data_IF_874527981780
#
_entry.id   IF_874527981780
#
_cell.length_a   1.000
_cell.length_b   1.000
_cell.length_c   1.000
_cell.angle_alpha   90.00
_cell.angle_beta   90.00
_cell.angle_gamma   90.00
#
_symmetry.space_group_name_H-M   'P 1'
#
loop_
_entity.id
_entity.type
_entity.pdbx_description
1 polymer ?
#
# COMPACT_ATOMS: atom_id res chain seq x y z
N UNK A 1 -14.62 2.01 24.16
CA UNK A 1 -14.81 3.26 23.93
C UNK A 1 -14.76 3.31 22.59
N UNK A 2 -16.01 3.38 22.05
CA UNK A 2 -17.06 3.05 20.25
C UNK A 2 -15.78 4.16 20.15
N UNK A 3 -15.06 4.53 18.64
CA UNK A 3 -14.19 5.69 18.43
C UNK A 3 -15.67 6.41 17.05
N UNK A 4 -16.30 7.80 17.97
CA UNK A 4 -17.00 8.32 17.30
C UNK A 4 -16.85 8.04 15.86
N UNK A 5 -17.44 7.77 14.70
CA UNK A 5 -17.36 7.76 13.41
C UNK A 5 -17.55 9.21 12.53
N UNK A 6 -16.74 9.34 12.01
CA UNK A 6 -16.47 10.55 11.95
C UNK A 6 -17.49 11.61 10.85
N UNK A 7 -18.01 12.59 11.12
CA UNK A 7 -19.26 12.72 10.50
C UNK A 7 -18.82 13.68 8.81
N UNK A 8 -17.89 13.53 8.96
CA UNK A 8 -17.24 13.94 7.27
C UNK A 8 -16.07 13.44 6.90
N UNK A 9 -15.74 13.71 5.78
CA UNK A 9 -14.17 13.16 5.30
C UNK A 9 -13.45 14.62 5.36
N UNK A 10 -12.25 14.30 6.20
CA UNK A 10 -11.47 15.17 6.73
C UNK A 10 -9.75 14.71 6.55
N UNK A 11 -9.06 15.98 6.03
CA UNK A 11 -7.38 15.48 6.57
C UNK A 11 -7.08 14.57 6.93
N UNK A 12 -7.17 14.72 8.59
CA UNK A 12 -6.96 13.83 9.86
C UNK A 12 -7.53 12.73 9.93
N UNK A 13 -8.70 12.49 9.35
CA UNK A 13 -8.92 11.09 8.82
C UNK A 13 -8.45 10.15 7.51
N UNK A 14 -8.22 11.42 6.52
CA UNK A 14 -7.12 10.85 5.54
C UNK A 14 -5.41 10.20 5.82
N UNK A 15 -5.22 11.51 6.96
CA UNK A 15 -3.68 10.99 7.55
C UNK A 15 -3.68 10.08 8.67
N UNK A 16 -4.65 9.30 9.39
CA UNK A 16 -4.93 8.58 10.32
C UNK A 16 -4.93 7.15 8.93
N UNK A 17 -6.09 6.90 8.07
CA UNK A 17 -5.75 6.26 7.64
C UNK A 17 -4.78 5.87 6.50
N UNK A 18 -3.31 6.98 6.08
CA UNK A 18 -2.44 6.46 5.39
C UNK A 18 -1.62 6.14 6.79
N UNK A 19 -1.85 6.01 8.13
CA UNK A 19 -0.68 5.90 9.23
C UNK A 19 -1.44 4.46 9.50
N UNK A 20 -2.62 3.83 9.12
CA UNK A 20 -2.98 2.57 9.44
C UNK A 20 -2.31 1.84 7.68
N UNK A 21 -2.15 2.39 6.81
CA UNK A 21 -1.36 1.80 5.56
C UNK A 21 0.16 1.47 6.17
N UNK A 22 0.65 3.11 6.53
CA UNK A 22 2.45 2.84 6.78
C UNK A 22 2.13 1.14 7.91
N UNK A 23 1.47 1.30 8.62
CA UNK A 23 1.71 0.28 9.61
C UNK A 23 1.44 -1.14 9.27
N UNK A 24 0.47 -1.14 8.48
CA UNK A 24 0.29 -2.99 7.76
C UNK A 24 1.30 -3.42 6.37
N UNK A 25 1.61 -2.47 5.86
CA UNK A 25 2.53 -2.25 4.76
C UNK A 25 3.72 -2.72 5.65
N UNK A 26 4.04 -2.11 6.65
CA UNK A 26 5.70 -2.66 7.81
C UNK A 26 5.44 -4.65 8.22
N UNK A 27 4.11 -4.28 8.48
CA UNK A 27 3.55 -6.28 8.94
C UNK A 27 3.71 -6.71 8.38
N UNK A 28 2.83 -6.37 6.89
CA UNK A 28 3.33 -7.70 5.74
C UNK A 28 4.32 -7.69 5.07
N UNK A 29 4.98 -6.50 5.24
CA UNK A 29 6.39 -6.55 4.31
C UNK A 29 7.67 -7.37 5.61
N UNK A 30 7.53 -7.49 7.04
CA UNK A 30 8.05 -8.28 7.43
C UNK A 30 7.86 -9.58 7.48
N UNK A 31 6.51 -9.61 7.23
CA UNK A 31 6.47 -11.45 7.31
C UNK A 31 6.75 -11.78 5.71
N UNK A 32 6.11 -11.63 4.70
CA UNK A 32 6.94 -11.52 3.50
C UNK A 32 8.71 -11.57 3.54
N UNK A 33 9.50 -10.65 4.23
CA UNK A 33 11.03 -11.10 4.28
C UNK A 33 10.99 -11.99 5.11
N UNK A 34 10.18 -12.70 6.20
CA UNK A 34 10.77 -13.85 7.08
C UNK A 34 10.13 -15.07 5.84
N UNK A 35 9.27 -15.26 5.70
CA UNK A 35 9.04 -16.17 3.90
C UNK A 35 10.20 -16.19 3.20
N UNK A 36 10.54 -14.99 3.31
CA UNK A 36 12.12 -15.12 1.70
C UNK A 36 13.18 -15.76 2.53
N UNK A 37 13.45 -15.60 3.80
CA UNK A 37 14.29 -16.04 4.77
C UNK A 37 14.40 -17.86 4.70
N UNK A 38 13.04 -18.08 5.26
CA UNK A 38 12.60 -19.60 5.03
C UNK A 38 12.84 -20.17 3.90
N UNK A 39 12.27 -19.48 2.90
CA UNK A 39 12.85 -20.33 1.28
C UNK A 39 14.25 -20.12 1.17
N UNK A 40 15.24 -19.91 2.15
CA UNK A 40 16.81 -19.49 1.51
C UNK A 40 16.99 -18.43 0.10
N UNK A 41 15.66 -17.43 0.35
CA UNK A 41 15.98 -16.54 -1.20
C UNK A 41 17.24 -15.54 -1.13
N UNK A 42 17.52 -15.57 -1.84
CA UNK A 42 19.14 -14.45 -1.89
C UNK A 42 18.27 -13.08 -1.51
N UNK A 43 18.41 -12.37 -0.40
CA UNK A 43 17.94 -11.48 -0.31
C UNK A 43 18.69 -10.12 -0.15
N UNK A 44 20.03 -10.29 -0.72
CA UNK A 44 20.57 -9.14 -1.16
C UNK A 44 20.24 -8.90 -2.55
N UNK A 45 20.27 -9.92 -3.87
CA UNK A 45 20.02 -9.87 -5.02
C UNK A 45 18.15 -9.28 -4.92
N UNK A 46 17.30 -9.90 -4.14
CA UNK A 46 16.13 -9.43 -4.20
C UNK A 46 15.82 -7.83 -4.08
N UNK A 47 16.46 -7.32 -3.22
CA UNK A 47 17.00 -5.97 -2.21
C UNK A 47 17.58 -4.78 -3.43
N UNK A 48 18.71 -5.63 -4.06
CA UNK A 48 19.20 -4.91 -5.65
C UNK A 48 18.20 -4.87 -6.78
N UNK A 49 17.36 -5.64 -6.97
CA UNK A 49 16.25 -5.52 -7.80
C UNK A 49 15.14 -4.75 -7.89
N UNK A 50 14.98 -4.57 -6.53
CA UNK A 50 13.83 -3.60 -6.09
C UNK A 50 14.29 -2.35 -5.79
N UNK A 51 15.76 -1.76 -5.63
CA UNK A 51 16.19 -0.70 -5.33
C UNK A 51 16.95 -0.14 -6.66
N UNK A 52 16.80 -1.14 -7.61
CA UNK A 52 18.17 -0.72 -8.48
C UNK A 52 19.51 -0.71 -8.05
N UNK A 53 19.82 -1.35 -7.28
CA UNK A 53 21.35 -1.33 -7.01
C UNK A 53 21.41 -0.65 -6.32
N UNK A 54 21.32 0.76 -5.54
CA UNK A 54 21.31 1.66 -5.10
C UNK A 54 21.95 1.51 -3.75
N UNK A 55 21.65 0.69 -2.96
CA UNK A 55 21.96 0.18 -1.14
C UNK A 55 22.31 -0.75 -0.61
N UNK A 56 23.50 -0.16 0.16
CA UNK A 56 24.55 -1.14 0.55
C UNK A 56 23.28 -2.14 1.68
N UNK A 57 23.98 -3.17 1.96
CA UNK A 57 22.89 -4.22 2.33
C UNK A 57 22.71 -4.05 3.60
N UNK A 58 21.49 -3.85 4.55
CA UNK A 58 21.45 -4.31 5.74
C UNK A 58 20.16 -4.75 6.10
N UNK A 59 19.83 -5.67 7.14
CA UNK A 59 18.60 -5.94 7.94
C UNK A 59 17.47 -4.89 7.91
N UNK A 60 17.50 -3.28 8.46
CA UNK A 60 16.73 -2.19 8.04
C UNK A 60 16.17 -2.24 6.40
N UNK A 61 17.17 -2.22 5.99
CA UNK A 61 17.52 -1.69 4.49
C UNK A 61 16.81 -2.89 3.04
N UNK A 62 16.67 -4.32 3.58
CA UNK A 62 16.02 -5.32 3.02
C UNK A 62 14.62 -4.70 3.46
N UNK A 63 14.23 -4.90 4.68
CA UNK A 63 12.26 -4.65 5.02
C UNK A 63 12.23 -3.04 4.24
N UNK A 64 12.52 -2.12 4.32
CA UNK A 64 12.93 -1.06 3.75
C UNK A 64 12.15 -1.37 1.97
N UNK A 65 13.01 -1.96 1.29
CA UNK A 65 12.88 -2.43 0.02
C UNK A 65 11.84 -3.58 -0.16
N UNK A 66 11.44 -4.19 0.80
CA UNK A 66 10.43 -5.19 0.59
C UNK A 66 8.61 -4.52 0.36
N UNK A 67 8.88 -3.43 1.40
CA UNK A 67 7.97 -2.68 1.78
C UNK A 67 7.26 -1.61 0.65
N UNK A 68 8.62 -0.95 -0.21
CA UNK A 68 8.83 -0.06 -0.92
C UNK A 68 8.20 -1.39 -2.30
N UNK A 69 8.52 -2.31 -2.14
CA UNK A 69 7.94 -3.17 -3.82
C UNK A 69 6.56 -3.33 -3.39
N UNK A 70 5.99 -3.93 -2.14
CA UNK A 70 4.64 -4.07 -1.70
C UNK A 70 3.92 -2.52 -2.15
N UNK A 71 3.90 -1.47 -1.28
CA UNK A 71 3.20 -0.40 -1.03
C UNK A 71 2.94 -0.29 -3.23
N UNK A 72 4.26 0.11 -4.08
CA UNK A 72 4.37 0.13 -4.99
C UNK A 72 3.30 -0.71 -6.12
N UNK A 73 2.56 -1.73 -5.78
CA UNK A 73 1.90 -2.90 -6.39
C UNK A 73 0.28 -2.24 -5.69
N UNK A 74 0.84 -2.23 -4.40
CA UNK A 74 -0.25 -1.62 -3.41
C UNK A 74 -1.30 -0.26 -4.39
N UNK A 75 0.02 0.84 -4.25
CA UNK A 75 -1.04 2.11 -4.56
C UNK A 75 -0.90 2.35 -6.11
N UNK A 76 -0.53 0.99 -7.37
CA UNK A 76 -0.34 1.17 -8.69
C UNK A 76 -2.26 0.91 -9.39
N UNK A 77 -2.10 2.04 -10.14
CA UNK A 77 -3.96 2.60 -10.23
C UNK A 77 -4.71 3.51 -9.59
N UNK A 78 -4.19 4.44 -7.92
CA UNK A 78 -4.88 4.76 -7.50
C UNK A 78 -5.55 6.21 -7.56
N UNK A 79 -4.98 7.05 -8.34
CA UNK A 79 -5.70 7.86 -9.42
C UNK A 79 -6.93 7.38 -10.14
N UNK A 80 -7.13 6.29 -10.26
CA UNK A 80 -8.52 5.98 -10.63
C UNK A 80 -9.27 5.65 -10.13
N UNK A 81 -10.80 5.90 -10.10
CA UNK A 81 -12.18 5.37 -9.22
C UNK A 81 -12.26 4.13 -8.75
N UNK A 82 -11.79 2.85 -10.09
CA UNK A 82 -12.00 1.38 -9.24
C UNK A 82 -10.83 0.78 -9.26
N UNK A 83 -9.23 1.51 -9.51
CA UNK A 83 -8.09 0.88 -9.51
C UNK A 83 -7.84 0.10 -11.12
N UNK A 84 -8.70 0.60 -11.99
CA UNK A 84 -9.20 0.18 -13.24
C UNK A 84 -9.28 -1.31 -13.27
N UNK A 85 -10.36 -1.90 -12.38
CA UNK A 85 -11.07 -2.94 -12.20
C UNK A 85 -12.26 -2.97 -13.06
N UNK A 86 -13.23 -1.64 -13.32
CA UNK A 86 -14.48 -1.60 -13.65
C UNK A 86 -13.97 -0.40 -14.51
N UNK A 87 -14.69 -0.40 -15.80
CA UNK A 87 -14.87 1.05 -16.63
C UNK A 87 -15.45 1.78 -16.22
N UNK A 88 -16.28 2.12 -14.84
CA UNK A 88 -17.08 3.09 -14.36
C UNK A 88 -16.37 4.66 -14.58
N UNK A 89 -17.48 5.66 -14.73
CA UNK A 89 -16.82 6.34 -14.79
C UNK A 89 -17.77 7.94 -13.91
N UNK A 90 -18.03 7.15 -12.56
CA UNK A 90 -19.26 7.78 -11.60
C UNK A 90 -18.55 9.18 -11.28
N UNK A 91 -17.31 9.31 -10.92
CA UNK A 91 -16.56 11.17 -10.97
C UNK A 91 -16.90 11.86 -11.46
N UNK A 92 -17.01 11.36 -12.76
CA UNK A 92 -17.24 12.33 -13.78
C UNK A 92 -19.11 12.75 -14.59
N UNK A 93 -19.46 11.58 -14.08
CA UNK A 93 -21.34 11.22 -14.99
C UNK A 93 -22.08 11.74 -13.21
N UNK A 94 -21.74 11.90 -12.10
CA UNK A 94 -22.46 12.16 -11.23
C UNK A 94 -21.31 12.52 -9.81
N UNK A 95 -20.69 13.18 -9.75
CA UNK A 95 -19.50 13.54 -9.44
C UNK A 95 -20.32 13.44 -7.20
N UNK A 96 -20.57 14.25 -7.07
CA UNK A 96 -21.18 14.33 -5.63
C UNK A 96 -21.95 13.35 -5.14
N UNK A 97 -22.82 12.55 -5.46
CA UNK A 97 -23.10 10.83 -5.21
C UNK A 97 -22.09 10.09 -5.44
N UNK A 98 -20.79 10.25 -6.49
CA UNK A 98 -20.24 9.27 -6.05
C UNK A 98 -19.43 9.61 -5.01
N UNK A 99 -18.60 10.78 -4.43
CA UNK A 99 -18.19 11.17 -3.37
C UNK A 99 -19.02 10.80 -1.75
N UNK A 100 -20.55 10.71 -1.64
CA UNK A 100 -21.70 10.09 -1.03
C UNK A 100 -21.01 8.77 -0.86
N UNK A 101 -21.47 8.07 -1.68
CA UNK A 101 -21.36 6.54 -2.18
C UNK A 101 -19.48 6.02 -1.77
N UNK A 102 -19.10 6.90 -1.70
CA UNK A 102 -17.57 6.57 -1.37
C UNK A 102 -17.38 6.90 -0.34
N UNK A 103 -17.83 7.92 0.96
CA UNK A 103 -17.59 7.96 2.22
C UNK A 103 -18.45 6.94 2.57
N UNK A 104 -19.85 6.58 2.37
CA UNK A 104 -20.68 5.20 3.13
C UNK A 104 -20.02 4.40 2.28
N UNK A 105 -19.55 3.67 1.96
CA UNK A 105 -18.12 2.64 1.45
C UNK A 105 -16.75 2.67 2.75
N UNK A 106 -16.35 3.48 2.54
CA UNK A 106 -15.31 3.61 4.28
C UNK A 106 -16.17 3.59 5.13
N UNK A 107 -16.98 4.44 5.45
CA UNK A 107 -17.71 4.30 7.04
C UNK A 107 -18.23 2.56 7.23
N UNK A 108 -18.69 1.62 5.84
CA UNK A 108 -19.16 0.26 6.09
C UNK A 108 -18.04 -0.72 6.25
N UNK A 109 -16.52 0.09 5.64
CA UNK A 109 -15.21 -0.92 5.81
C UNK A 109 -14.96 -0.60 7.27
N UNK A 110 -15.19 0.59 8.07
CA UNK A 110 -14.54 0.73 9.18
C UNK A 110 -15.10 -0.37 10.20
N UNK A 111 -16.17 -0.54 10.37
CA UNK A 111 -17.15 -1.47 11.31
C UNK A 111 -16.95 -3.32 10.76
N UNK A 112 -16.03 -3.50 9.21
CA UNK A 112 -15.99 -4.88 8.85
C UNK A 112 -14.83 -5.76 9.84
N UNK A 113 -14.75 -6.53 10.51
CA UNK A 113 -13.13 -7.21 10.84
C UNK A 113 -12.91 -8.13 9.44
N UNK A 114 -11.58 -8.40 9.49
CA UNK A 114 -10.58 -9.23 8.89
C UNK A 114 -11.40 -10.18 8.38
N UNK A 115 -11.81 -11.15 9.55
CA UNK A 115 -12.47 -12.75 8.99
C UNK A 115 -13.69 -12.09 8.18
N UNK A 116 -14.43 -11.31 8.78
CA UNK A 116 -15.80 -10.97 8.55
C UNK A 116 -15.80 -10.79 6.77
N UNK A 117 -14.60 -9.41 6.40
CA UNK A 117 -14.23 -9.32 5.10
C UNK A 117 -14.20 -10.48 4.01
N UNK A 118 -13.73 -11.73 4.48
CA UNK A 118 -13.83 -12.53 3.85
C UNK A 118 -15.01 -13.62 3.39
N UNK A 119 -15.98 -13.83 3.79
CA UNK A 119 -17.01 -13.89 3.77
C UNK A 119 -18.13 -13.32 2.59
N UNK A 120 -17.60 -11.71 2.95
CA UNK A 120 -18.38 -10.66 1.71
C UNK A 120 -17.61 -10.38 0.35
N UNK A 121 -16.60 -10.72 0.25
CA UNK A 121 -15.35 -10.48 -0.79
C UNK A 121 -16.19 -11.12 -2.38
N UNK A 122 -16.35 -11.98 -2.23
CA UNK A 122 -16.92 -12.86 -3.47
C UNK A 122 -17.98 -11.81 -3.86
N UNK A 123 -17.08 -11.49 -5.22
CA UNK A 123 -17.96 -10.53 -6.55
C UNK A 123 -17.67 -9.01 -6.18
N UNK A 124 -17.74 -8.92 -4.86
CA UNK A 124 -17.53 -6.87 -4.39
C UNK A 124 -16.60 -6.41 -5.46
N UNK A 125 -16.30 -5.26 -5.35
CA UNK A 125 -14.98 -4.52 -6.24
C UNK A 125 -13.96 -4.08 -5.12
N UNK A 126 -13.85 -3.99 -3.68
CA UNK A 126 -12.84 -4.98 -2.84
C UNK A 126 -12.20 -6.15 -2.91
N UNK A 127 -12.80 -7.40 -3.14
CA UNK A 127 -12.53 -8.90 -3.85
C UNK A 127 -11.62 -8.56 -4.81
N UNK A 128 -12.32 -7.99 -5.79
CA UNK A 128 -11.99 -8.19 -7.33
C UNK A 128 -10.29 -6.79 -7.32
N UNK A 129 -10.45 -6.31 -6.81
CA UNK A 129 -9.26 -5.07 -5.84
C UNK A 129 -8.10 -5.97 -5.35
N UNK A 130 -8.36 -6.71 -3.98
CA UNK A 130 -7.58 -7.80 -3.00
C UNK A 130 -7.24 -8.88 -4.35
N UNK A 131 -7.61 -9.31 -5.01
CA UNK A 131 -7.29 -10.27 -5.87
C UNK A 131 -5.92 -10.21 -6.85
N UNK A 132 -6.59 -8.89 -7.36
CA UNK A 132 -5.86 -8.00 -8.75
C UNK A 132 -4.42 -8.25 -7.68
N UNK A 133 -4.51 -7.09 -6.89
CA UNK A 133 -3.32 -7.05 -5.68
C UNK A 133 -2.08 -7.89 -5.33
N UNK A 134 -3.22 -9.13 -5.05
CA UNK A 134 -2.55 -10.07 -4.63
C UNK A 134 -1.43 -10.85 -5.48
N UNK A 135 -2.56 -10.75 -7.12
CA UNK A 135 -1.60 -11.37 -8.13
C UNK A 135 -0.82 -10.66 -8.60
N UNK A 136 -0.48 -9.30 -8.02
CA UNK A 136 0.59 -8.68 -8.56
C UNK A 136 2.07 -8.72 -7.64
N UNK A 137 1.56 -8.61 -6.59
CA UNK A 137 2.57 -8.87 -5.18
C UNK A 137 2.83 -9.90 -5.33
N UNK A 138 2.55 -11.26 -5.02
CA UNK A 138 2.80 -12.37 -5.10
C UNK A 138 2.72 -13.45 -6.50
N UNK A 139 4.13 -13.31 -6.56
CA UNK A 139 4.65 -14.25 -8.22
C UNK A 139 4.45 -15.78 -7.72
N UNK A 140 4.33 -16.40 -8.96
CA UNK A 140 4.01 -17.86 -9.10
C UNK A 140 5.19 -18.38 -8.00
N UNK A 141 6.31 -18.45 -8.17
CA UNK A 141 7.93 -18.34 -7.62
C UNK A 141 7.83 -18.00 -6.35
N UNK A 142 7.52 -17.11 -5.84
CA UNK A 142 7.22 -16.83 -4.01
C UNK A 142 6.01 -17.84 -3.45
N UNK A 143 4.64 -18.20 -4.34
CA UNK A 143 4.23 -18.92 -3.67
C UNK A 143 4.64 -20.10 -3.31
N UNK A 144 5.19 -20.56 -4.87
CA UNK A 144 5.54 -22.25 -4.69
C UNK A 144 6.87 -22.19 -3.56
N UNK A 145 7.40 -21.37 -3.55
CA UNK A 145 8.75 -21.18 -2.82
C UNK A 145 8.49 -21.06 -1.14
N UNK A 146 7.51 -20.39 -0.78
CA UNK A 146 6.31 -19.76 0.24
C UNK A 146 5.50 -20.89 1.64
N UNK A 147 5.13 -21.62 0.29
CA UNK A 147 3.91 -22.62 0.60
C UNK A 147 3.97 -23.97 -0.01
N UNK A 148 4.96 -24.56 -0.93
CA UNK A 148 5.06 -25.80 -1.51
C UNK A 148 4.14 -26.05 -2.83
N UNK A 149 3.15 -25.11 -2.78
CA UNK A 149 2.33 -24.97 -4.24
C UNK A 149 1.89 -23.27 -4.82
N UNK A 150 0.78 -23.80 -5.41
CA UNK A 150 0.19 -22.64 -6.07
C UNK A 150 -1.58 -22.60 -5.92
N UNK A 151 -1.60 -23.23 -4.79
CA UNK A 151 -3.51 -23.84 -4.64
C UNK A 151 -4.23 -22.58 -4.09
N UNK A 152 -3.32 -21.54 -3.12
CA UNK A 152 -3.61 -19.90 -2.51
C UNK A 152 -3.86 -19.47 -4.19
N UNK A 153 -2.67 -19.42 -4.87
CA UNK A 153 -3.49 -18.77 -6.32
C UNK A 153 -4.32 -19.04 -7.17
N UNK A 154 -4.56 -20.40 -7.43
CA UNK A 154 -5.64 -20.95 -7.96
C UNK A 154 -7.19 -20.58 -7.08
N UNK A 155 -6.81 -20.44 -6.20
CA UNK A 155 -8.15 -20.22 -5.28
C UNK A 155 -9.01 -18.36 -5.78
N UNK A 156 -7.70 -17.51 -5.64
CA UNK A 156 -7.83 -16.41 -5.61
C UNK A 156 -8.01 -16.01 -7.20
N UNK A 157 -7.47 -16.77 -8.18
CA UNK A 157 -7.92 -16.47 -9.47
C UNK A 157 -9.45 -17.13 -9.99
N UNK A 158 -10.06 -17.69 -9.18
CA UNK A 158 -11.19 -18.57 -9.17
C UNK A 158 -12.14 -17.59 -8.37
N UNK A 159 -11.59 -15.90 -8.19
CA UNK A 159 -12.73 -14.92 -7.22
C UNK A 159 -12.72 -15.24 -5.73
N UNK A 160 -12.33 -16.38 -5.04
CA UNK A 160 -12.03 -17.27 -3.97
C UNK A 160 -10.99 -16.23 -3.03
N UNK A 161 -11.14 -16.01 -1.88
CA UNK A 161 -10.50 -15.70 -0.96
C UNK A 161 -9.58 -16.98 0.00
N UNK A 162 -8.63 -17.10 0.06
CA UNK A 162 -8.43 -17.85 1.32
C UNK A 162 -7.89 -17.68 2.34
N UNK A 163 -8.16 -18.63 3.13
CA UNK A 163 -8.39 -18.51 4.87
C UNK A 163 -7.26 -18.74 5.73
N UNK A 164 -5.89 -18.59 4.85
CA UNK A 164 -4.84 -18.70 5.43
C UNK A 164 -4.19 -17.39 6.51
N UNK A 165 -3.36 -17.57 7.24
CA UNK A 165 -2.75 -16.49 8.00
C UNK A 165 -1.86 -15.42 6.73
N UNK A 166 -1.23 -16.30 6.37
CA UNK A 166 -0.22 -14.81 4.81
C UNK A 166 -1.30 -14.74 4.29
N UNK A 167 -2.47 -14.73 4.41
CA UNK A 167 -3.75 -13.99 3.10
C UNK A 167 -4.43 -12.99 4.00
N UNK A 168 -5.07 -13.63 5.00
CA UNK A 168 -5.43 -12.39 6.23
C UNK A 168 -4.58 -11.70 6.54
N UNK A 169 -3.41 -11.73 6.45
CA UNK A 169 -2.47 -10.57 6.99
C UNK A 169 -2.02 -9.11 5.77
N UNK A 170 -1.95 -9.94 4.38
CA UNK A 170 -2.32 -8.97 3.09
C UNK A 170 -3.55 -8.48 2.67
N UNK A 171 -4.90 -8.71 3.78
CA UNK A 171 -6.01 -8.47 3.55
C UNK A 171 -5.98 -7.51 4.27
N UNK A 172 -5.42 -7.40 5.73
CA UNK A 172 -5.42 -6.17 6.47
C UNK A 172 -4.56 -4.52 5.74
N UNK A 173 -3.58 -4.96 4.94
CA UNK A 173 -2.93 -4.05 4.03
C UNK A 173 -4.09 -3.85 2.71
N UNK A 174 -4.46 -4.51 2.55
CA UNK A 174 -5.80 -4.43 0.98
C UNK A 174 -6.31 -3.30 1.28
N UNK A 175 -7.53 -3.46 2.59
CA UNK A 175 -8.59 -2.81 3.23
C UNK A 175 -7.94 -1.34 3.57
N UNK A 176 -7.10 -1.30 4.44
CA UNK A 176 -6.36 -0.33 4.90
C UNK A 176 -6.06 0.92 3.42
N UNK A 177 -5.35 0.46 2.13
CA UNK A 177 -5.31 0.79 0.88
C UNK A 177 -6.89 1.26 0.17
N UNK A 178 -8.05 -0.04 0.35
CA UNK A 178 -8.61 0.22 -0.31
C UNK A 178 -10.12 1.47 0.49
N UNK A 179 -9.73 1.45 1.81
CA UNK A 179 -10.33 2.51 2.73
C UNK A 179 -9.61 4.11 2.25
N UNK A 180 -8.36 4.07 2.37
CA UNK A 180 -7.66 5.23 2.15
C UNK A 180 -8.69 5.83 0.68
N UNK A 181 -8.32 4.92 -0.34
CA UNK A 181 -8.73 5.29 -1.72
C UNK A 181 -10.20 5.52 -1.79
N UNK A 182 -10.95 4.75 -1.06
CA UNK A 182 -13.04 5.18 -0.76
C UNK A 182 -12.71 6.75 0.15
N UNK A 183 -12.27 6.90 0.78
CA UNK A 183 -11.68 8.40 1.33
C UNK A 183 -11.10 9.70 0.62
N UNK A 184 -10.23 8.88 -0.34
CA UNK A 184 -10.18 10.26 -1.26
C UNK A 184 -10.98 10.36 -2.15
N UNK A 185 -11.45 9.31 -2.71
CA UNK A 185 -12.92 10.03 -3.84
C UNK A 185 -13.68 10.84 -3.02
N UNK A 186 -14.30 10.65 -1.85
CA UNK A 186 -15.03 11.44 -0.97
C UNK A 186 -14.70 12.54 -0.57
N UNK A 187 -13.76 13.13 -0.91
CA UNK A 187 -12.94 14.55 -0.58
C UNK A 187 -13.35 15.53 -1.67
N UNK A 188 -12.94 16.61 -1.19
CA UNK A 188 -13.00 17.66 -2.36
C UNK A 188 -12.19 18.77 -1.42
N UNK A 189 -10.89 19.09 -2.00
CA UNK A 189 -10.47 18.55 -3.38
C UNK A 189 -9.97 17.08 -3.19
N UNK A 190 -10.48 16.44 -4.49
CA UNK A 190 -9.19 15.01 -4.41
C UNK A 190 -7.61 14.97 -3.79
N UNK A 191 -7.58 14.37 -3.30
CA UNK A 191 -6.37 13.81 -2.66
C UNK A 191 -4.97 13.84 -4.33
N UNK A 192 -4.22 14.00 -4.55
CA UNK A 192 -3.13 14.19 -5.55
C UNK A 192 -2.42 12.97 -4.70
N UNK A 193 -1.58 11.91 -5.71
CA UNK A 193 -0.59 10.87 -4.84
C UNK A 193 0.79 11.15 -5.82
N UNK A 194 1.71 11.35 -4.69
CA UNK A 194 2.96 11.34 -5.59
C UNK A 194 3.89 10.56 -5.12
N UNK A 195 5.45 10.25 -5.70
CA UNK A 195 6.19 9.32 -4.99
C UNK A 195 7.04 10.26 -5.58
N UNK A 196 8.78 10.21 -4.87
CA UNK A 196 9.56 10.52 -5.40
C UNK A 196 10.26 9.64 -6.29
N UNK A 197 10.68 10.29 -6.94
CA UNK A 197 11.84 9.74 -7.82
C UNK A 197 13.64 8.87 -7.32
N UNK A 198 14.04 7.88 -8.03
CA UNK A 198 14.95 7.65 -7.83
C UNK A 198 15.88 8.74 -7.76
N UNK A 199 17.49 8.99 -7.28
CA UNK A 199 17.55 10.37 -7.65
C UNK A 199 17.35 11.59 -7.23
N UNK A 200 16.54 12.05 -7.30
CA UNK A 200 15.43 13.07 -6.73
C UNK A 200 16.33 13.91 -5.40
N UNK A 201 16.62 15.44 -5.38
CA UNK A 201 17.07 15.86 -3.94
C UNK A 201 15.96 15.43 -2.96
N UNK A 202 16.24 15.41 -1.79
CA UNK A 202 15.37 15.12 -0.22
C UNK A 202 14.71 16.66 -0.52
N UNK A 203 13.39 16.35 -0.33
CA UNK A 203 12.69 17.72 -0.35
C UNK A 203 12.06 17.81 1.49
N UNK A 204 12.11 18.02 2.74
CA UNK A 204 11.69 17.50 3.69
C UNK A 204 10.35 18.37 4.30
N UNK A 205 10.01 19.02 3.07
CA UNK A 205 7.99 19.82 2.93
C UNK A 205 7.45 18.47 2.55
N UNK A 206 8.32 17.75 1.30
CA UNK A 206 7.28 16.20 0.90
C UNK A 206 7.76 16.01 1.22
N UNK A 207 8.74 15.02 1.61
CA UNK A 207 9.53 14.13 1.97
C UNK A 207 9.75 13.57 3.51
N UNK A 208 9.63 12.46 4.15
CA UNK A 208 10.45 11.94 5.07
C UNK A 208 11.34 11.10 5.13
N UNK A 209 12.21 10.95 5.39
CA UNK A 209 13.70 9.79 5.78
C UNK A 209 13.54 8.68 6.40
N UNK A 210 13.52 7.81 6.01
CA UNK A 210 13.09 6.80 6.61
C UNK A 210 14.67 5.36 6.72
N UNK A 211 15.50 5.05 8.00
CA UNK A 211 16.20 4.08 7.56
C UNK A 211 17.33 4.44 7.87
N UNK A 212 17.46 6.42 8.36
CA UNK A 212 18.74 6.95 8.94
C UNK A 212 20.02 6.63 7.87
N UNK A 213 20.13 7.85 7.73
CA UNK A 213 21.93 8.03 7.02
C UNK A 213 22.81 8.86 7.86
N UNK A 214 24.37 8.00 7.99
CA UNK A 214 25.05 8.79 8.87
C UNK A 214 25.37 9.98 8.31
N UNK A 215 25.21 10.69 9.06
CA UNK A 215 25.30 12.22 8.61
C UNK A 215 24.97 13.38 8.34
N UNK A 216 23.40 12.96 8.92
CA UNK A 216 22.18 13.81 8.33
C UNK A 216 21.66 14.07 7.00
N UNK A 217 20.40 14.39 6.96
CA UNK A 217 19.53 14.79 5.53
C UNK A 217 20.24 15.92 4.41
N UNK A 218 21.29 16.02 4.90
CA UNK A 218 21.30 17.81 4.33
C UNK A 218 22.37 16.86 3.04
N UNK A 219 22.08 17.30 1.55
CA UNK A 219 22.43 16.83 0.47
C UNK A 219 21.87 15.52 -0.02
N UNK A 220 21.30 14.69 1.17
CA UNK A 220 21.08 13.54 0.33
C UNK A 220 20.05 13.61 -0.66
N UNK A 221 20.07 12.33 -1.38
CA UNK A 221 19.09 11.77 -2.62
C UNK A 221 18.61 10.42 -2.43
N UNK A 222 17.40 10.84 -3.30
CA UNK A 222 16.33 9.63 -2.85
C UNK A 222 17.23 8.45 -3.26
N UNK A 223 17.10 7.52 -3.01
CA UNK A 223 17.45 6.13 -2.89
C UNK A 223 16.10 5.18 -3.68
N UNK A 224 15.10 5.26 -2.50
CA UNK A 224 13.97 4.83 -3.48
C UNK A 224 12.84 5.24 -2.60
N UNK A 225 11.99 5.73 -3.26
CA UNK A 225 10.06 5.58 -2.12
C UNK A 225 9.71 4.65 -1.72
N UNK A 226 9.38 4.14 -0.22
CA UNK A 226 8.97 3.60 0.55
C UNK A 226 7.74 3.58 -0.16
N UNK A 227 6.85 4.78 0.77
CA UNK A 227 5.36 4.85 0.66
C UNK A 227 5.34 5.99 -0.23
N UNK A 228 3.77 6.28 -0.78
CA UNK A 228 3.88 7.40 -1.69
C UNK A 228 3.46 8.61 -0.26
N UNK A 229 3.28 9.73 -0.80
CA UNK A 229 2.71 10.82 -0.15
C UNK A 229 1.36 11.57 -1.36
N UNK A 230 0.98 12.18 -0.74
CA UNK A 230 -0.33 12.76 -1.10
C UNK A 230 -0.45 14.58 -0.83
N UNK A 231 -1.04 15.12 -1.41
CA UNK A 231 -1.46 16.65 -1.68
C UNK A 231 -3.11 16.75 -1.55
N UNK A 232 -3.18 17.31 -0.66
CA UNK A 232 -4.46 17.82 -0.12
C UNK A 232 -5.12 18.99 -0.08
N UNK A 233 -5.39 20.26 -1.43
CA UNK A 233 -5.39 21.60 -0.88
C UNK A 233 -4.37 22.06 -0.71
N UNK A 234 -4.30 22.76 0.76
CA UNK A 234 -2.81 22.95 1.07
C UNK A 234 -2.14 22.26 2.16
N UNK A 235 -2.72 21.15 1.81
CA UNK A 235 -1.82 20.28 3.01
C UNK A 235 -1.15 19.31 2.70
N UNK A 236 -0.23 18.60 3.27
CA UNK A 236 1.26 17.34 2.50
C UNK A 236 0.82 16.05 3.79
N UNK A 237 0.65 15.07 3.57
CA UNK A 237 1.19 13.56 3.56
C UNK A 237 2.62 13.37 2.92
N UNK A 238 3.79 13.53 3.69
CA UNK A 238 5.06 13.50 3.39
C UNK A 238 5.37 11.69 2.49
N UNK A 239 5.59 11.43 1.23
CA UNK A 239 6.23 10.21 1.46
C UNK A 239 7.33 9.99 2.05
N UNK A 240 7.57 8.54 2.38
CA UNK A 240 8.38 7.99 3.03
C UNK A 240 9.78 7.69 1.96
N UNK A 241 10.82 8.09 1.90
CA UNK A 241 11.74 7.63 1.34
C UNK A 241 13.09 7.12 1.96
N UNK A 242 14.17 5.92 1.86
CA UNK A 242 15.20 5.66 1.76
C UNK A 242 16.33 7.07 1.07
N UNK A 243 17.04 7.25 1.89
CA UNK A 243 18.28 7.91 1.37
C UNK A 243 19.59 7.63 1.12
N UNK A 244 20.64 8.07 0.62
CA UNK A 244 21.56 7.55 0.26
C UNK A 244 22.33 9.14 0.31
N UNK A 245 24.02 9.11 0.58
CA UNK A 245 25.09 10.50 0.04
C UNK A 245 25.26 10.64 -0.93
N UNK A 246 25.21 11.78 -1.64
CA UNK A 246 25.60 12.42 -2.95
C UNK A 246 27.19 11.64 -2.64
N UNK A 247 27.68 11.28 -3.32
CA UNK A 247 29.04 11.00 -4.00
C UNK A 247 29.80 12.40 -3.93
#
# INVERSE_FOLDING_TARGET
MPSAVAAAPSFELFESCMNQVKHSSKSFAALLLSLMRAAHWDIAAAVRSITGGATTLSTASARLAVESYVCCKMFQGFENESFYISGMLSCLLEPEKHRQDCFAQFKAMLSLDPPELLSLLSESLFGKFSAKKYMKIVHPKMEEAFFGGLEQRRMVASGKHPKTEFYSEFLVLAKAVWMLHRLAFAMEPLPSQFRASRGAEFHPEFMESVGGIPGGVSGGLVSFSVTPGFKIGGFVIKARVCLVSRK
#
